data_IF_825799122228
#
_entry.id   IF_825799122228
#
_cell.length_a   1.000
_cell.length_b   1.000
_cell.length_c   1.000
_cell.angle_alpha   90.00
_cell.angle_beta   90.00
_cell.angle_gamma   90.00
#
_symmetry.space_group_name_H-M   'P 1'
#
loop_
_entity.id
_entity.type
_entity.pdbx_description
1 polymer ?
#
# COMPACT_ATOMS: atom_id res chain seq x y z
N UNK A 1 -57.84 -51.79 25.79
CA UNK A 1 -56.74 -52.14 26.22
C UNK A 1 -55.40 -50.48 25.79
N UNK A 2 -55.81 -49.87 26.91
CA UNK A 2 -54.78 -48.85 27.14
C UNK A 2 -53.56 -49.05 27.53
N UNK A 3 -53.18 -48.75 26.66
CA UNK A 3 -51.28 -48.72 27.13
C UNK A 3 -50.83 -47.57 27.84
N UNK A 4 -50.83 -47.74 29.07
CA UNK A 4 -50.21 -47.23 30.44
C UNK A 4 -49.08 -47.10 30.08
N UNK A 5 -48.83 -45.43 29.34
CA UNK A 5 -47.38 -45.11 28.68
C UNK A 5 -46.42 -44.68 30.23
N UNK A 6 -45.88 -45.45 30.54
CA UNK A 6 -45.12 -45.54 32.42
C UNK A 6 -43.83 -44.50 31.86
N UNK A 7 -44.75 -43.57 33.23
CA UNK A 7 -43.78 -42.27 33.43
C UNK A 7 -42.41 -42.34 33.24
N UNK A 8 -41.99 -43.45 33.29
CA UNK A 8 -40.21 -43.35 33.61
C UNK A 8 -39.97 -43.76 31.92
N UNK A 9 -40.65 -44.25 31.49
CA UNK A 9 -40.08 -44.49 29.67
C UNK A 9 -40.58 -43.11 28.79
N UNK A 10 -41.47 -41.83 29.65
CA UNK A 10 -41.52 -40.47 28.79
C UNK A 10 -40.18 -39.93 29.49
N UNK A 11 -39.90 -39.95 30.35
CA UNK A 11 -38.90 -39.18 30.89
C UNK A 11 -37.12 -39.96 30.86
N UNK A 12 -36.96 -40.90 30.13
CA UNK A 12 -35.89 -41.52 29.71
C UNK A 12 -35.83 -40.92 27.59
N UNK A 13 -36.68 -41.09 27.27
CA UNK A 13 -36.95 -40.33 25.80
C UNK A 13 -36.88 -38.92 26.14
N UNK A 14 -36.80 -38.24 26.99
CA UNK A 14 -36.84 -37.24 26.76
C UNK A 14 -35.33 -36.40 27.19
N UNK A 15 -34.68 -37.03 28.19
CA UNK A 15 -33.23 -37.15 28.46
C UNK A 15 -32.25 -37.43 27.31
N UNK A 16 -32.87 -38.22 26.60
CA UNK A 16 -31.84 -38.89 25.12
C UNK A 16 -32.35 -37.49 24.14
N UNK A 17 -33.29 -37.05 23.99
CA UNK A 17 -33.77 -35.55 22.79
C UNK A 17 -33.14 -34.62 23.50
N UNK A 18 -32.81 -34.09 24.52
CA UNK A 18 -32.23 -33.06 25.07
C UNK A 18 -30.83 -33.38 24.64
N UNK A 19 -30.17 -34.64 25.19
CA UNK A 19 -28.72 -34.72 24.96
C UNK A 19 -28.56 -35.09 23.32
N UNK A 20 -29.38 -35.06 22.45
CA UNK A 20 -28.96 -35.45 21.16
C UNK A 20 -28.84 -33.60 20.67
N UNK A 21 -29.96 -32.27 21.24
CA UNK A 21 -30.24 -31.18 20.85
C UNK A 21 -28.81 -30.73 21.41
N UNK A 22 -28.59 -30.61 22.65
CA UNK A 22 -27.03 -30.90 22.80
C UNK A 22 -26.46 -30.69 22.64
N UNK A 23 -26.57 -31.82 22.01
CA UNK A 23 -24.77 -32.49 21.21
C UNK A 23 -24.80 -31.81 19.51
N UNK A 24 -26.16 -31.53 19.39
CA UNK A 24 -25.87 -30.80 17.76
C UNK A 24 -26.22 -29.39 17.98
N UNK A 25 -26.24 -28.40 18.79
CA UNK A 25 -26.32 -27.13 19.40
C UNK A 25 -24.57 -26.90 19.81
N UNK A 26 -23.98 -28.03 20.18
CA UNK A 26 -22.45 -27.84 20.40
C UNK A 26 -21.49 -28.19 18.95
N UNK A 27 -22.30 -28.84 18.13
CA UNK A 27 -21.53 -29.16 16.76
C UNK A 27 -22.05 -27.94 15.94
N UNK A 28 -22.90 -27.09 15.72
CA UNK A 28 -23.27 -25.69 15.72
C UNK A 28 -22.50 -24.82 15.82
N UNK A 29 -22.35 -24.59 16.95
CA UNK A 29 -21.26 -23.77 17.76
C UNK A 29 -20.13 -24.15 17.44
N UNK A 30 -19.62 -25.03 16.97
CA UNK A 30 -18.14 -25.12 16.70
C UNK A 30 -18.51 -24.87 15.04
N UNK A 31 -18.87 -25.33 14.71
CA UNK A 31 -18.64 -24.72 13.02
C UNK A 31 -18.42 -23.15 13.14
N UNK A 32 -19.50 -22.55 13.54
CA UNK A 32 -19.59 -21.10 13.46
C UNK A 32 -18.23 -20.51 14.16
N UNK A 33 -17.69 -21.34 15.28
CA UNK A 33 -16.66 -20.75 15.62
C UNK A 33 -15.41 -20.83 14.67
N UNK A 34 -15.17 -22.12 13.97
CA UNK A 34 -14.28 -22.36 13.10
C UNK A 34 -14.47 -21.46 11.76
N UNK A 35 -16.60 -20.73 11.28
CA UNK A 35 -16.08 -19.78 10.03
C UNK A 35 -15.28 -18.96 10.56
N UNK A 36 -16.10 -18.24 11.85
CA UNK A 36 -15.43 -16.86 12.72
C UNK A 36 -13.84 -16.33 12.10
N UNK A 37 -13.24 -17.63 12.83
CA UNK A 37 -11.90 -18.00 12.87
C UNK A 37 -11.14 -17.87 11.11
N UNK A 38 -11.96 -18.32 10.40
CA UNK A 38 -11.46 -18.33 8.38
C UNK A 38 -12.08 -17.13 8.44
N UNK A 39 -12.56 -15.93 8.74
CA UNK A 39 -13.18 -15.30 8.34
C UNK A 39 -11.88 -14.02 9.01
N UNK A 40 -12.00 -14.13 10.45
CA UNK A 40 -10.62 -13.40 11.06
C UNK A 40 -9.13 -13.69 10.15
N UNK A 41 -8.93 -14.62 10.05
CA UNK A 41 -7.69 -14.82 9.09
C UNK A 41 -7.52 -14.30 7.78
N UNK A 42 -8.73 -14.25 7.18
CA UNK A 42 -8.59 -14.12 5.97
C UNK A 42 -8.69 -12.27 6.10
N UNK A 43 -8.82 -11.57 7.44
CA UNK A 43 -9.15 -10.25 7.21
C UNK A 43 -7.68 -9.72 7.09
N UNK A 44 -6.91 -10.31 8.89
CA UNK A 44 -5.73 -10.24 8.73
C UNK A 44 -4.84 -10.37 7.65
N UNK A 45 -4.66 -10.99 6.91
CA UNK A 45 -3.75 -11.37 5.43
C UNK A 45 -4.50 -10.09 4.76
N UNK A 46 -5.53 -9.97 4.67
CA UNK A 46 -6.09 -8.99 3.89
C UNK A 46 -5.13 -7.36 4.23
N UNK A 47 -5.64 -6.83 5.29
CA UNK A 47 -4.82 -6.01 6.01
C UNK A 47 -3.14 -6.07 5.92
N UNK A 48 -2.70 -6.62 6.37
CA UNK A 48 -0.83 -7.09 6.26
C UNK A 48 -0.83 -7.02 4.88
N UNK A 49 -1.42 -7.27 3.77
CA UNK A 49 -1.27 -6.77 1.77
C UNK A 49 -0.99 -5.36 1.77
N UNK A 50 -2.44 -5.02 2.53
CA UNK A 50 -2.54 -3.18 2.47
C UNK A 50 -1.54 -2.20 3.20
N UNK A 51 -0.95 -3.00 4.34
CA UNK A 51 0.39 -2.28 4.68
C UNK A 51 1.49 -2.35 4.14
N UNK A 52 1.56 -3.60 3.26
CA UNK A 52 2.66 -3.75 2.81
C UNK A 52 2.81 -2.92 1.96
N UNK A 53 1.97 -3.06 1.41
CA UNK A 53 1.71 -1.78 -0.23
C UNK A 53 2.05 -0.44 0.32
N UNK A 54 1.21 0.07 1.09
CA UNK A 54 1.96 1.57 1.48
C UNK A 54 3.01 1.72 2.04
N UNK A 55 3.79 0.82 2.78
CA UNK A 55 5.30 0.86 3.26
C UNK A 55 5.83 1.04 1.75
N UNK A 56 5.78 -0.16 0.69
CA UNK A 56 6.39 0.36 -0.68
C UNK A 56 6.21 1.49 -1.09
N UNK A 57 4.72 1.83 -1.27
CA UNK A 57 4.54 3.21 -2.35
C UNK A 57 5.69 4.56 -1.33
N UNK A 58 5.53 4.67 0.18
CA UNK A 58 6.29 5.06 0.60
C UNK A 58 7.58 5.27 0.53
N UNK A 59 8.22 4.01 0.53
CA UNK A 59 9.92 3.98 0.09
C UNK A 59 9.93 4.61 -1.34
N UNK A 60 8.91 4.32 -1.95
CA UNK A 60 9.04 4.65 -3.83
C UNK A 60 8.69 6.23 -3.62
N UNK A 61 7.92 7.13 -2.97
CA UNK A 61 7.46 8.45 -2.49
C UNK A 61 8.90 8.82 -2.08
N UNK A 62 9.27 8.77 -1.25
CA UNK A 62 10.72 8.66 -0.30
C UNK A 62 11.83 9.12 -1.79
N UNK A 63 12.02 7.67 -2.04
CA UNK A 63 12.81 7.77 -3.64
C UNK A 63 12.62 8.86 -4.62
N UNK A 64 11.50 8.66 -4.89
CA UNK A 64 11.09 9.50 -6.38
C UNK A 64 11.36 11.34 -6.17
N UNK A 65 11.56 11.17 -4.38
CA UNK A 65 11.60 12.97 -4.42
C UNK A 65 12.49 13.55 -4.97
N UNK A 66 13.08 14.50 -5.76
CA UNK A 66 13.69 14.96 -6.66
C UNK A 66 15.15 15.31 -5.25
N UNK A 67 15.37 15.96 -4.22
CA UNK A 67 16.15 15.93 -3.73
C UNK A 67 17.08 14.64 -3.47
N UNK A 68 16.49 13.35 -3.07
CA UNK A 68 16.70 12.30 -2.70
C UNK A 68 17.17 11.48 -3.88
N UNK A 69 16.01 11.90 -5.20
CA UNK A 69 17.34 11.38 -7.00
C UNK A 69 17.90 11.78 -7.68
N UNK A 70 18.31 13.82 -6.95
CA UNK A 70 19.52 14.02 -7.39
C UNK A 70 20.62 13.39 -6.77
N UNK A 71 20.29 13.32 -5.35
CA UNK A 71 21.68 13.16 -4.45
C UNK A 71 22.06 11.52 -4.34
N UNK A 72 21.31 10.70 -4.99
CA UNK A 72 21.70 8.97 -5.34
C UNK A 72 22.71 9.45 -5.89
N UNK A 73 22.02 9.92 -7.16
CA UNK A 73 22.52 9.73 -8.55
C UNK A 73 23.73 10.31 -9.42
N UNK A 74 23.81 11.47 -8.90
CA UNK A 74 25.08 12.46 -8.55
C UNK A 74 26.06 11.32 -9.07
N UNK A 75 26.77 12.20 -10.28
CA UNK A 75 28.26 11.37 -10.85
C UNK A 75 29.13 12.84 -11.26
N UNK A 76 30.29 13.03 -11.16
CA UNK A 76 31.23 14.34 -11.51
C UNK A 76 31.50 14.24 -13.05
N UNK A 77 31.30 13.01 -13.43
CA UNK A 77 32.07 13.19 -14.90
C UNK A 77 30.88 12.89 -16.03
N UNK A 78 30.09 13.19 -15.96
CA UNK A 78 29.16 12.86 -16.68
C UNK A 78 28.19 14.25 -17.37
N UNK A 79 27.63 14.24 -18.32
CA UNK A 79 26.97 15.71 -18.62
C UNK A 79 25.42 15.76 -18.04
N UNK A 80 24.77 17.12 -18.44
CA UNK A 80 23.54 17.30 -17.56
C UNK A 80 22.65 15.99 -18.23
N UNK A 81 22.48 15.72 -20.10
CA UNK A 81 21.87 15.27 -20.74
C UNK A 81 22.12 13.77 -19.98
N UNK A 82 23.14 13.25 -19.68
CA UNK A 82 23.40 11.65 -19.10
C UNK A 82 22.75 11.21 -17.97
N UNK A 83 22.96 12.62 -17.14
CA UNK A 83 22.25 12.96 -15.50
C UNK A 83 20.60 12.97 -15.87
N UNK A 84 20.34 13.40 -16.81
CA UNK A 84 18.74 14.01 -17.16
C UNK A 84 18.03 12.28 -17.21
N UNK A 85 18.53 11.73 -18.10
CA UNK A 85 18.70 9.92 -18.68
C UNK A 85 18.46 9.25 -17.63
N UNK A 86 19.35 9.51 -16.27
CA UNK A 86 19.61 7.97 -15.61
C UNK A 86 18.41 8.91 -14.66
N UNK A 87 18.06 10.35 -14.31
CA UNK A 87 16.77 10.80 -13.40
C UNK A 87 15.22 9.79 -13.79
N UNK A 88 15.14 10.39 -15.35
CA UNK A 88 13.92 9.81 -15.75
C UNK A 88 13.94 8.16 -15.74
N UNK A 89 14.85 7.24 -16.51
CA UNK A 89 15.37 6.25 -16.27
C UNK A 89 14.87 5.23 -15.21
N UNK A 90 15.59 6.21 -13.22
CA UNK A 90 15.22 5.28 -12.42
C UNK A 90 13.40 5.62 -11.85
N UNK A 91 13.49 7.03 -11.96
CA UNK A 91 11.58 7.38 -11.52
C UNK A 91 10.91 6.52 -11.92
N UNK A 92 10.82 6.12 -13.65
CA UNK A 92 9.58 5.02 -14.40
C UNK A 92 10.29 3.74 -13.67
N UNK A 93 11.67 3.25 -13.40
CA UNK A 93 11.78 1.99 -13.09
C UNK A 93 11.22 1.72 -11.74
N UNK A 94 11.19 2.78 -10.56
CA UNK A 94 10.58 2.51 -9.15
C UNK A 94 9.67 2.59 -9.02
N UNK A 95 8.93 3.27 -10.09
CA UNK A 95 7.59 3.26 -10.81
C UNK A 95 6.74 1.51 -10.94
N UNK A 96 7.43 1.24 -12.04
CA UNK A 96 6.99 -0.03 -13.00
C UNK A 96 7.34 -0.93 -11.81
N UNK A 97 8.12 -0.95 -10.96
CA UNK A 97 8.23 -1.96 -9.77
C UNK A 97 7.32 -2.00 -8.92
N UNK A 98 6.63 -0.74 -8.81
CA UNK A 98 5.67 -0.56 -7.79
C UNK A 98 4.16 -0.54 -8.28
N UNK A 99 4.08 -0.89 -9.70
CA UNK A 99 2.33 -0.27 -10.15
C UNK A 99 1.51 -1.71 -9.71
N UNK A 100 1.63 -3.29 -9.46
CA UNK A 100 1.09 -3.91 -8.76
C UNK A 100 0.80 -3.60 -7.46
N UNK A 101 0.99 -2.73 -7.15
CA UNK A 101 0.31 -2.35 -5.78
C UNK A 101 -1.06 -1.63 -5.75
N UNK A 102 -1.29 -0.76 -6.83
CA UNK A 102 -2.14 0.25 -7.17
C UNK A 102 -3.92 -0.91 -6.54
N UNK A 103 -3.40 -2.27 -6.60
CA UNK A 103 -4.89 -3.06 -5.98
C UNK A 103 -4.68 -3.01 -4.81
N UNK A 104 -3.91 -3.41 -3.57
CA UNK A 104 -4.06 -2.61 -2.81
C UNK A 104 -4.57 -1.13 -2.17
N UNK A 105 -4.37 -0.35 -2.92
CA UNK A 105 -4.60 1.15 -2.34
C UNK A 105 -5.90 1.78 -2.64
N UNK A 106 -6.25 2.85 -2.39
CA UNK A 106 -7.34 3.38 -2.84
C UNK A 106 -7.11 4.25 -4.55
N UNK A 107 -8.17 4.27 -4.96
CA UNK A 107 -8.01 4.74 -6.65
C UNK A 107 -7.29 5.88 -6.25
N UNK A 108 -7.66 7.26 -5.27
CA UNK A 108 -7.13 8.42 -5.28
C UNK A 108 -5.74 8.19 -5.05
N UNK A 109 -5.10 7.81 -3.86
CA UNK A 109 -3.76 7.13 -3.88
C UNK A 109 -2.67 6.77 -5.44
N UNK A 110 -3.45 5.40 -5.77
CA UNK A 110 -2.60 5.45 -6.49
C UNK A 110 -2.60 6.42 -7.78
N UNK A 111 -3.62 7.34 -8.03
CA UNK A 111 -3.72 8.63 -8.72
C UNK A 111 -2.47 9.94 -8.16
N UNK A 112 -2.45 10.14 -7.12
CA UNK A 112 -1.00 11.00 -6.51
C UNK A 112 0.04 10.08 -6.59
N UNK A 113 0.33 8.92 -6.54
CA UNK A 113 1.76 8.10 -6.89
C UNK A 113 2.12 8.68 -8.48
N UNK A 114 0.72 8.08 -9.34
CA UNK A 114 1.13 8.80 -10.76
C UNK A 114 1.48 9.63 -10.90
N UNK A 115 0.52 11.00 -10.43
CA UNK A 115 0.82 12.20 -10.51
C UNK A 115 2.05 12.90 -9.91
N UNK A 116 2.84 11.90 -8.66
CA UNK A 116 4.26 12.60 -8.55
C UNK A 116 5.06 11.95 -9.41
N UNK A 117 5.08 11.04 -9.65
CA UNK A 117 6.06 10.74 -11.37
C UNK A 117 6.21 11.30 -12.40
N UNK A 118 4.91 11.95 -13.06
CA UNK A 118 4.52 12.50 -13.85
C UNK A 118 5.11 14.30 -13.60
N UNK A 119 4.89 14.85 -12.74
CA UNK A 119 5.57 15.94 -11.95
C UNK A 119 6.85 16.04 -12.21
N UNK A 120 7.32 15.21 -11.28
CA UNK A 120 8.95 15.14 -11.54
C UNK A 120 9.73 14.96 -12.66
N UNK A 121 8.86 13.83 -13.61
CA UNK A 121 9.21 13.92 -14.73
C UNK A 121 9.52 15.28 -15.69
N UNK A 122 8.18 15.84 -15.32
CA UNK A 122 7.94 17.06 -16.34
C UNK A 122 9.16 18.29 -15.64
N UNK A 123 8.99 18.29 -14.14
CA UNK A 123 9.78 19.38 -13.81
C UNK A 123 11.31 19.01 -14.31
N UNK A 124 12.15 17.67 -14.51
CA UNK A 124 13.30 17.56 -14.41
C UNK A 124 13.74 17.75 -16.34
N UNK A 125 12.56 17.71 -17.37
CA UNK A 125 12.48 17.80 -18.67
C UNK A 125 12.50 19.30 -18.41
N UNK A 126 11.56 19.87 -17.82
CA UNK A 126 12.25 21.57 -18.19
C UNK A 126 13.18 22.23 -17.78
N UNK A 127 13.65 21.86 -16.85
CA UNK A 127 14.93 22.17 -16.05
C UNK A 127 16.09 22.21 -16.80
N UNK A 128 16.12 20.53 -17.22
CA UNK A 128 17.31 20.39 -18.28
C UNK A 128 17.21 20.89 -19.80
N UNK A 129 16.02 21.29 -20.08
CA UNK A 129 15.67 22.50 -21.32
C UNK A 129 16.35 24.00 -21.02
N UNK A 130 16.27 24.49 -19.93
CA UNK A 130 17.12 25.36 -19.76
C UNK A 130 18.53 25.45 -19.98
N UNK A 131 19.18 24.40 -19.75
CA UNK A 131 20.69 24.56 -19.66
C UNK A 131 21.49 24.46 -21.08
N UNK A 132 23.01 25.17 -21.36
CA UNK A 132 23.06 24.54 -22.71
C UNK A 132 23.63 23.20 -22.65
N UNK A 133 23.55 22.82 -24.05
CA UNK A 133 24.33 21.31 -24.73
C UNK A 133 24.82 21.17 -23.76
N UNK A 134 26.28 21.40 -23.66
CA UNK A 134 27.42 21.24 -22.91
C UNK A 134 27.61 21.01 -21.37
N UNK A 135 26.34 21.70 -20.65
CA UNK A 135 26.06 21.47 -19.24
C UNK A 135 26.73 20.52 -18.57
N UNK A 136 27.31 20.57 -17.35
CA UNK A 136 27.66 19.40 -16.57
C UNK A 136 26.92 18.96 -15.89
N UNK A 137 26.23 17.74 -15.35
CA UNK A 137 25.63 17.24 -14.57
C UNK A 137 25.49 17.94 -13.15
N UNK A 138 26.30 18.59 -12.80
CA UNK A 138 26.41 19.63 -11.33
C UNK A 138 25.23 20.86 -11.50
N UNK A 139 25.29 21.49 -12.68
CA UNK A 139 24.67 22.83 -13.44
C UNK A 139 23.07 22.20 -13.18
N UNK A 140 23.15 20.84 -14.07
CA UNK A 140 20.77 20.17 -13.68
C UNK A 140 20.70 19.89 -12.08
N UNK A 141 21.58 19.13 -11.73
CA UNK A 141 21.91 18.98 -9.68
C UNK A 141 21.79 19.97 -9.42
N UNK A 142 22.35 21.30 -9.70
CA UNK A 142 21.79 22.35 -8.76
C UNK A 142 20.68 22.77 -9.01
N UNK A 143 20.30 23.36 -9.95
CA UNK A 143 18.58 23.99 -10.65
C UNK A 143 17.58 22.88 -10.28
N UNK A 144 17.76 21.60 -10.14
CA UNK A 144 17.34 20.91 -9.43
C UNK A 144 16.88 21.02 -7.95
N UNK A 145 17.83 21.02 -7.45
CA UNK A 145 17.86 21.24 -5.72
C UNK A 145 17.48 22.76 -5.16
N UNK A 146 18.16 24.02 -6.38
CA UNK A 146 17.42 25.44 -6.10
C UNK A 146 15.77 24.70 -6.09
N UNK A 147 15.24 24.16 -6.93
CA UNK A 147 13.87 24.42 -7.55
C UNK A 147 13.27 23.77 -6.27
N UNK A 148 13.80 22.41 -5.83
CA UNK A 148 12.94 21.81 -4.59
C UNK A 148 13.02 23.11 -3.15
N UNK A 149 14.16 23.82 -3.08
CA UNK A 149 14.47 24.78 -1.89
C UNK A 149 13.26 25.92 -2.31
N UNK A 150 12.75 26.22 -3.40
CA UNK A 150 11.85 27.61 -3.38
C UNK A 150 9.94 26.70 -3.32
N UNK A 151 9.80 26.26 -2.08
CA UNK A 151 8.92 25.53 -2.01
C UNK A 151 7.57 24.36 -2.62
N UNK A 152 8.44 24.31 -4.07
CA UNK A 152 7.88 23.18 -4.71
C UNK A 152 8.14 21.76 -4.19
N UNK A 153 8.91 21.43 -2.89
CA UNK A 153 8.65 19.99 -2.80
C UNK A 153 7.14 19.78 -2.04
N UNK A 154 6.46 20.56 -2.37
CA UNK A 154 5.08 20.09 -1.27
C UNK A 154 4.55 19.13 -2.30
N UNK A 155 4.39 18.11 -3.45
CA UNK A 155 4.03 17.42 -3.48
C UNK A 155 4.66 16.20 -3.33
N UNK A 156 5.61 16.11 -2.52
CA UNK A 156 6.50 14.76 -2.04
C UNK A 156 5.48 14.50 -0.97
N UNK A 157 5.67 15.69 -0.25
CA UNK A 157 5.20 15.90 1.15
C UNK A 157 4.05 15.88 1.20
N UNK A 158 2.82 16.00 0.58
CA UNK A 158 1.60 15.85 1.04
C UNK A 158 1.51 14.52 0.16
N UNK A 159 1.78 13.58 -1.03
CA UNK A 159 1.68 12.42 -1.20
C UNK A 159 2.29 11.23 -0.01
N UNK A 160 3.37 11.71 0.70
CA UNK A 160 3.70 10.81 1.71
C UNK A 160 2.94 11.14 3.12
N UNK A 161 2.36 12.47 3.38
CA UNK A 161 1.03 12.25 4.16
C UNK A 161 0.08 12.02 4.37
N UNK A 162 -0.26 11.92 2.77
CA UNK A 162 -1.79 11.25 2.28
C UNK A 162 -1.49 9.01 2.49
N UNK A 163 -0.40 8.87 1.97
CA UNK A 163 0.16 7.91 2.45
C UNK A 163 0.23 7.52 4.05
N UNK A 164 0.56 7.96 5.12
CA UNK A 164 0.53 7.99 6.40
C UNK A 164 -0.76 8.19 6.43
N UNK A 165 -1.64 8.74 6.24
CA UNK A 165 -3.20 8.98 6.59
C UNK A 165 -3.74 7.49 6.46
N UNK A 166 -3.97 7.32 4.91
CA UNK A 166 -4.94 6.03 4.99
C UNK A 166 -3.99 4.58 5.55
N UNK A 167 -2.64 4.43 5.76
CA UNK A 167 -2.48 3.62 6.46
C UNK A 167 -2.93 3.32 7.84
N UNK A 168 -2.51 4.65 8.76
CA UNK A 168 -3.47 5.17 10.24
C UNK A 168 -4.98 4.14 9.86
N UNK A 169 -6.16 4.37 8.79
CA UNK A 169 -6.90 4.27 8.52
C UNK A 169 -7.03 2.61 8.82
N UNK A 170 -6.36 1.79 8.00
CA UNK A 170 -6.80 0.67 8.41
C UNK A 170 -5.97 -0.42 9.38
N UNK A 171 -5.18 0.60 10.50
CA UNK A 171 -4.91 0.05 11.71
C UNK A 171 -6.10 0.55 12.64
N UNK A 172 -7.49 1.29 12.33
CA UNK A 172 -8.08 1.78 13.24
C UNK A 172 -9.38 0.38 12.92
#
# INVERSE_FOLDING_TARGET
>A
MLLEVDGTGIQIAGTFVFFIAMAWLIAEFKGMKDEIKERLGINNETIKLKLQAYERLTLYAERAGLKNLVSKLYADDISAREMQMTLLQTLNNEYEYNVTQQIYVSPEMWKAITKLRDQNIFIINQIAATLPANAAAIELSKSLLEYTMNNHAEINKIVLDALHYEAKQILK
#
